data_IF_366599220497
#
_entry.id   IF_366599220497
#
_cell.length_a   1.000
_cell.length_b   1.000
_cell.length_c   1.000
_cell.angle_alpha   90.00
_cell.angle_beta   90.00
_cell.angle_gamma   90.00
#
_symmetry.space_group_name_H-M   'P 1'
#
loop_
_entity.id
_entity.type
_entity.pdbx_description
1 polymer ?
#
# COMPACT_ATOMS: atom_id res chain seq x y z
N UNK A 1 -29.85 -21.28 -44.74
CA UNK A 1 -28.90 -21.05 -45.30
C UNK A 1 -27.79 -19.78 -45.20
N UNK A 2 -27.17 -19.42 -43.58
CA UNK A 2 -26.76 -18.21 -43.56
C UNK A 2 -25.14 -18.20 -42.86
N UNK A 3 -24.33 -17.89 -43.48
CA UNK A 3 -22.81 -17.85 -43.23
C UNK A 3 -22.54 -16.94 -42.02
N UNK A 4 -21.98 -17.31 -40.89
CA UNK A 4 -21.87 -16.72 -39.74
C UNK A 4 -20.57 -16.61 -40.70
N UNK A 5 -20.32 -15.50 -40.59
CA UNK A 5 -19.01 -14.76 -40.75
C UNK A 5 -18.20 -14.53 -39.53
N UNK A 6 -17.11 -15.18 -39.07
CA UNK A 6 -16.41 -15.92 -37.72
C UNK A 6 -15.51 -14.27 -38.60
N UNK A 7 -15.60 -13.36 -37.51
CA UNK A 7 -14.91 -11.86 -37.13
C UNK A 7 -13.64 -12.77 -36.31
N UNK A 8 -12.69 -12.42 -37.64
CA UNK A 8 -11.05 -12.83 -36.75
C UNK A 8 -10.75 -11.64 -35.91
N UNK A 9 -10.50 -12.25 -34.77
CA UNK A 9 -9.79 -11.67 -33.51
C UNK A 9 -8.14 -11.23 -33.72
N UNK A 10 -7.98 -10.29 -34.76
CA UNK A 10 -6.69 -9.79 -34.55
C UNK A 10 -5.90 -10.73 -33.39
N UNK A 11 -4.89 -12.03 -33.57
CA UNK A 11 -4.23 -12.39 -32.30
C UNK A 11 -3.62 -10.85 -32.23
N UNK A 12 -3.46 -10.01 -30.49
CA UNK A 12 -2.91 -9.55 -30.22
C UNK A 12 -1.39 -10.35 -29.82
N UNK A 13 -0.69 -9.27 -30.89
CA UNK A 13 1.07 -10.01 -30.71
C UNK A 13 1.46 -9.49 -29.22
N UNK A 14 1.42 -10.42 -28.14
CA UNK A 14 1.81 -10.25 -27.05
C UNK A 14 3.43 -10.03 -26.80
N UNK A 15 4.17 -10.59 -27.81
CA UNK A 15 5.43 -11.00 -27.78
C UNK A 15 6.56 -9.73 -28.63
N UNK A 16 5.90 -8.43 -28.97
CA UNK A 16 6.45 -7.27 -29.22
C UNK A 16 7.60 -7.16 -28.13
N UNK A 17 8.77 -7.18 -28.44
CA UNK A 17 10.21 -7.06 -27.72
C UNK A 17 10.36 -4.98 -27.57
N UNK A 18 9.51 -4.69 -27.82
CA UNK A 18 9.78 -3.22 -27.96
C UNK A 18 8.59 -3.08 -26.94
N UNK A 19 7.53 -3.51 -26.67
CA UNK A 19 6.42 -3.19 -25.98
C UNK A 19 6.80 -4.44 -24.42
N UNK A 20 7.22 -5.05 -24.53
CA UNK A 20 7.99 -5.59 -23.59
C UNK A 20 9.37 -4.66 -22.86
N UNK A 21 10.24 -3.89 -23.57
CA UNK A 21 11.09 -3.17 -23.20
C UNK A 21 10.78 -2.13 -22.82
N UNK A 22 9.26 -1.46 -23.22
CA UNK A 22 8.77 -0.66 -22.58
C UNK A 22 8.30 -0.68 -21.65
N UNK A 23 7.75 -1.45 -21.59
CA UNK A 23 6.85 -2.22 -20.13
C UNK A 23 8.20 -2.32 -19.11
N UNK A 24 9.02 -2.94 -19.15
CA UNK A 24 10.23 -3.59 -17.93
C UNK A 24 10.93 -2.03 -17.77
N UNK A 25 11.12 -0.76 -18.73
CA UNK A 25 11.59 0.31 -18.40
C UNK A 25 11.09 0.83 -17.70
N UNK A 26 10.14 1.02 -17.95
CA UNK A 26 8.75 1.67 -16.81
C UNK A 26 8.15 1.39 -15.33
N UNK A 27 8.74 -0.48 -15.09
CA UNK A 27 8.68 -0.52 -14.28
C UNK A 27 10.08 -0.43 -12.98
N UNK A 28 10.79 -0.68 -14.09
CA UNK A 28 12.30 0.06 -13.57
C UNK A 28 12.51 1.23 -12.62
N UNK A 29 11.71 2.10 -13.93
CA UNK A 29 11.67 3.46 -13.38
C UNK A 29 10.77 3.70 -12.28
N UNK A 30 9.65 2.84 -12.19
CA UNK A 30 8.71 3.24 -11.23
C UNK A 30 9.39 2.33 -9.53
N UNK A 31 10.22 1.94 -9.95
CA UNK A 31 10.73 0.47 -8.94
C UNK A 31 12.18 1.66 -8.20
N UNK A 32 12.67 2.42 -8.62
CA UNK A 32 13.47 3.55 -8.60
C UNK A 32 13.05 4.79 -7.74
N UNK A 33 12.03 5.03 -8.63
CA UNK A 33 11.09 6.07 -7.51
C UNK A 33 10.59 5.98 -6.35
N UNK A 34 10.41 4.57 -6.12
CA UNK A 34 9.66 4.27 -5.22
C UNK A 34 11.01 3.70 -4.21
N UNK A 35 12.03 2.90 -4.28
CA UNK A 35 12.81 2.26 -3.69
C UNK A 35 13.53 3.30 -2.78
N UNK A 36 14.12 4.52 -3.76
CA UNK A 36 15.55 5.59 -3.44
C UNK A 36 14.16 6.22 -1.96
N UNK A 37 13.73 6.75 -2.08
CA UNK A 37 12.77 7.04 -0.31
C UNK A 37 13.13 6.29 0.65
N UNK A 38 12.41 5.50 -0.23
CA UNK A 38 12.79 3.77 1.28
C UNK A 38 14.58 3.85 1.76
N UNK A 39 15.06 3.27 1.08
CA UNK A 39 16.69 3.22 1.18
C UNK A 39 17.22 4.47 1.97
N UNK A 40 16.81 5.82 2.05
CA UNK A 40 16.86 6.80 2.77
C UNK A 40 16.28 6.80 4.04
N UNK A 41 15.11 6.25 4.05
CA UNK A 41 14.41 5.88 5.18
C UNK A 41 15.10 5.46 6.41
N UNK A 42 15.82 4.24 5.73
CA UNK A 42 17.02 3.44 6.16
C UNK A 42 18.54 3.94 7.08
N UNK A 43 18.98 4.49 5.66
CA UNK A 43 19.73 5.29 6.05
C UNK A 43 19.69 6.17 7.56
N UNK A 44 18.90 7.36 7.33
CA UNK A 44 18.99 8.61 7.90
C UNK A 44 19.24 8.12 9.40
N UNK A 45 18.77 7.01 10.32
CA UNK A 45 18.87 6.81 11.52
C UNK A 45 20.51 6.77 11.86
N UNK A 46 20.95 6.34 10.97
CA UNK A 46 22.54 6.15 10.58
C UNK A 46 23.70 7.23 11.33
N UNK A 47 22.75 8.73 10.74
CA UNK A 47 23.38 9.82 10.70
C UNK A 47 23.19 10.94 12.09
N UNK A 48 23.82 11.60 13.10
CA UNK A 48 23.40 12.59 13.45
C UNK A 48 22.45 14.11 12.83
N UNK A 49 21.67 14.58 13.61
CA UNK A 49 21.14 15.69 12.96
C UNK A 49 21.40 16.69 11.99
N UNK A 50 22.98 17.05 12.64
CA UNK A 50 23.47 18.11 11.40
C UNK A 50 24.07 17.43 10.29
N UNK A 51 23.93 16.06 10.38
CA UNK A 51 24.88 14.95 8.97
C UNK A 51 23.47 14.60 8.07
N UNK A 52 22.01 14.98 8.75
CA UNK A 52 21.12 14.42 7.87
C UNK A 52 20.92 15.65 7.02
N UNK A 53 21.39 17.07 7.18
CA UNK A 53 20.78 18.24 6.17
C UNK A 53 22.31 18.64 5.83
N UNK A 54 23.88 18.47 6.15
CA UNK A 54 24.82 18.53 5.62
C UNK A 54 25.72 17.69 4.57
N UNK A 55 25.32 16.19 4.84
CA UNK A 55 25.25 15.16 4.04
C UNK A 55 24.67 15.05 2.56
N UNK A 56 25.15 13.80 1.72
CA UNK A 56 24.44 13.83 0.87
C UNK A 56 23.42 12.84 1.41
N UNK A 57 21.87 12.99 1.11
CA UNK A 57 21.15 12.16 1.32
C UNK A 57 20.91 10.42 1.71
N UNK A 58 21.75 9.91 0.35
CA UNK A 58 21.94 8.19 0.54
C UNK A 58 23.56 7.86 1.07
N UNK A 59 23.98 8.98 1.49
CA UNK A 59 24.97 8.18 2.01
C UNK A 59 25.34 7.74 3.73
N UNK A 60 25.99 7.02 3.91
CA UNK A 60 25.59 6.12 5.56
C UNK A 60 26.76 6.87 6.07
N UNK A 61 26.18 7.03 7.51
CA UNK A 61 26.97 7.94 8.56
C UNK A 61 27.38 6.86 8.72
N UNK A 62 26.97 6.23 10.65
CA UNK A 62 27.67 5.39 11.15
C UNK A 62 26.82 4.43 12.03
N UNK A 63 27.21 2.97 12.38
CA UNK A 63 26.76 1.63 12.67
C UNK A 63 26.01 2.25 14.71
N UNK A 64 26.56 3.13 14.97
CA UNK A 64 26.31 4.09 16.49
C UNK A 64 25.32 4.44 16.18
N UNK A 65 25.01 5.23 15.32
CA UNK A 65 23.45 6.21 15.41
C UNK A 65 22.51 5.27 15.36
N UNK A 66 22.10 4.28 15.19
CA UNK A 66 21.21 3.49 15.29
C UNK A 66 20.79 3.22 16.26
N UNK A 67 22.16 2.46 17.03
CA UNK A 67 21.85 2.50 18.36
C UNK A 67 21.36 4.02 19.29
N UNK A 68 22.21 5.28 19.14
CA UNK A 68 21.88 6.23 19.44
C UNK A 68 19.89 6.70 19.51
N UNK A 69 19.88 6.08 18.27
CA UNK A 69 18.77 6.68 17.47
C UNK A 69 17.30 5.68 18.24
N UNK A 70 17.69 4.58 18.73
CA UNK A 70 17.01 3.49 19.51
C UNK A 70 17.07 3.93 21.21
N UNK A 71 17.96 4.07 21.28
CA UNK A 71 17.96 4.41 22.70
C UNK A 71 17.40 6.29 23.14
N UNK A 72 17.37 7.35 22.21
CA UNK A 72 16.46 8.57 21.99
C UNK A 72 14.64 8.21 22.10
N UNK A 73 14.38 6.83 20.94
CA UNK A 73 12.78 6.24 21.37
C UNK A 73 12.37 5.80 22.23
N UNK A 74 13.00 5.19 23.11
CA UNK A 74 13.23 4.30 24.74
C UNK A 74 13.20 5.92 25.46
N UNK A 75 14.11 6.58 25.43
CA UNK A 75 13.87 7.72 26.54
C UNK A 75 12.92 8.82 26.09
N UNK A 76 12.44 8.61 25.08
CA UNK A 76 11.11 9.36 24.90
C UNK A 76 9.67 9.53 25.18
N UNK A 77 9.59 10.28 26.22
CA UNK A 77 8.24 9.97 26.87
C UNK A 77 8.00 8.63 27.36
N UNK A 78 8.97 8.58 28.49
CA UNK A 78 9.17 6.86 29.03
C UNK A 78 8.86 5.82 28.06
N UNK A 79 9.49 6.13 26.58
CA UNK A 79 9.49 5.02 25.82
C UNK A 79 7.95 4.50 25.28
N UNK A 80 7.04 5.73 25.66
CA UNK A 80 5.69 5.94 24.97
C UNK A 80 5.47 4.96 23.74
N UNK A 81 6.70 5.28 22.50
CA UNK A 81 6.56 4.72 21.28
C UNK A 81 6.38 3.26 21.57
N UNK A 82 6.90 2.42 22.17
CA UNK A 82 6.96 1.28 22.09
C UNK A 82 5.22 0.66 22.49
N UNK A 83 4.94 0.96 23.19
CA UNK A 83 2.92 1.08 23.71
C UNK A 83 2.26 1.60 22.31
N UNK A 84 2.54 2.67 21.80
CA UNK A 84 1.99 2.88 20.70
C UNK A 84 1.88 2.02 19.55
N UNK A 85 3.08 1.32 19.32
CA UNK A 85 3.32 0.30 18.14
C UNK A 85 2.76 -0.65 18.80
N UNK A 86 2.55 -1.25 19.87
CA UNK A 86 1.89 -2.88 20.36
C UNK A 86 -0.08 -1.95 20.14
N UNK A 87 -0.28 -0.99 20.38
CA UNK A 87 -1.56 -0.45 20.07
C UNK A 87 -1.89 -0.30 19.35
N UNK A 88 -0.89 0.14 17.78
CA UNK A 88 -1.57 0.12 17.03
C UNK A 88 -1.47 -1.06 15.88
N UNK A 89 -0.43 -2.55 16.41
CA UNK A 89 -0.56 -4.06 16.01
C UNK A 89 -2.28 -4.54 16.54
N UNK A 90 -2.10 -4.19 17.85
CA UNK A 90 -3.57 -4.81 18.49
C UNK A 90 -5.06 -4.08 17.83
N UNK A 91 -4.73 -2.86 17.62
CA UNK A 91 -6.01 -2.27 16.79
C UNK A 91 -6.32 -2.79 15.63
N UNK A 92 -4.98 -2.62 14.49
CA UNK A 92 -5.27 -3.09 13.30
C UNK A 92 -5.61 -4.61 12.90
N UNK A 93 -4.94 -5.54 13.55
CA UNK A 93 -5.41 -7.21 14.05
C UNK A 93 -6.68 -7.01 14.24
N UNK A 94 -7.30 -6.43 15.41
CA UNK A 94 -8.65 -6.83 15.46
C UNK A 94 -9.65 -6.29 14.67
N UNK A 95 -9.40 -5.20 13.99
CA UNK A 95 -10.15 -4.49 13.02
C UNK A 95 -10.11 -5.12 11.77
N UNK A 96 -8.92 -5.60 11.06
CA UNK A 96 -8.99 -6.65 10.16
C UNK A 96 -9.72 -7.82 10.40
N UNK A 97 -9.60 -8.69 11.33
CA UNK A 97 -10.16 -9.88 11.85
C UNK A 97 -11.56 -9.67 11.56
N UNK A 98 -12.46 -8.45 12.47
CA UNK A 98 -13.81 -7.86 12.14
C UNK A 98 -13.99 -7.79 11.21
N UNK A 99 -13.51 -6.74 10.14
CA UNK A 99 -14.08 -6.48 8.59
C UNK A 99 -13.86 -8.06 8.24
N UNK A 100 -12.64 -9.01 7.93
CA UNK A 100 -12.95 -9.56 7.37
C UNK A 100 -13.83 -10.50 7.32
N UNK A 101 -14.12 -11.02 8.27
CA UNK A 101 -15.54 -11.96 9.10
C UNK A 101 -16.26 -11.39 8.37
N UNK A 102 -16.98 -9.74 8.62
CA UNK A 102 -17.98 -9.15 8.25
C UNK A 102 -17.99 -8.95 6.72
N UNK A 103 -16.99 -8.52 6.22
CA UNK A 103 -17.35 -8.85 4.61
C UNK A 103 -17.79 -9.87 4.10
N UNK A 104 -16.72 -10.92 4.41
CA UNK A 104 -16.97 -12.48 4.36
C UNK A 104 -18.82 -12.73 4.01
N UNK A 105 -19.12 -12.63 5.40
CA UNK A 105 -20.73 -12.73 5.59
C UNK A 105 -21.35 -12.06 4.56
N UNK A 106 -21.17 -10.84 4.04
CA UNK A 106 -22.10 -10.12 3.83
C UNK A 106 -21.85 -10.24 2.01
N UNK A 107 -20.39 -10.68 1.29
CA UNK A 107 -20.61 -10.84 0.48
C UNK A 107 -20.89 -12.31 0.07
N UNK A 108 -20.92 -13.58 0.82
CA UNK A 108 -21.45 -14.97 1.02
C UNK A 108 -22.90 -14.66 0.64
N UNK A 109 -23.61 -13.64 1.65
CA UNK A 109 -25.36 -13.49 1.20
C UNK A 109 -25.24 -12.96 0.34
N UNK A 110 -24.88 -11.71 -0.64
CA UNK A 110 -25.18 -11.23 -1.56
C UNK A 110 -24.49 -12.05 -2.81
N UNK A 111 -24.03 -12.60 -2.65
CA UNK A 111 -23.66 -13.81 -3.99
C UNK A 111 -24.70 -15.26 -4.02
N UNK A 112 -24.73 -15.67 -2.83
CA UNK A 112 -25.81 -16.88 -2.72
C UNK A 112 -27.29 -16.62 -2.77
N UNK A 113 -27.85 -15.45 -2.60
CA UNK A 113 -29.50 -15.23 -2.72
C UNK A 113 -29.51 -14.53 -3.43
N UNK A 114 -30.91 -14.34 -4.15
CA UNK A 114 -31.80 -13.66 -4.84
C UNK A 114 -32.75 -12.49 -4.35
N UNK A 115 -31.59 -11.50 -3.89
CA UNK A 115 -32.09 -10.01 -3.39
C UNK A 115 -32.29 -9.04 -4.08
N UNK A 116 -33.79 -8.44 -3.96
CA UNK A 116 -34.27 -7.69 -4.78
C UNK A 116 -33.54 -6.41 -4.83
N UNK A 117 -32.88 -5.41 -3.69
CA UNK A 117 -32.30 -4.52 -4.24
C UNK A 117 -30.86 -4.53 -3.90
N UNK A 118 -30.20 -5.67 -4.35
CA UNK A 118 -28.97 -6.08 -4.46
C UNK A 118 -27.98 -4.76 -5.09
N UNK A 119 -28.23 -4.61 -6.33
CA UNK A 119 -27.40 -3.08 -6.90
C UNK A 119 -27.45 -1.47 -6.24
N UNK A 120 -28.58 -1.69 -5.15
CA UNK A 120 -28.56 -0.74 -4.53
C UNK A 120 -27.23 -0.28 -3.04
N UNK A 121 -27.45 -1.55 -2.45
CA UNK A 121 -26.40 -2.38 -1.48
C UNK A 121 -24.98 -2.09 -2.05
N UNK A 122 -24.62 -2.37 -3.05
CA UNK A 122 -23.34 -2.37 -3.12
C UNK A 122 -23.13 -0.81 -3.99
N UNK A 123 -24.14 -0.43 -4.56
CA UNK A 123 -23.50 0.91 -4.83
C UNK A 123 -23.32 1.94 -3.79
N UNK A 124 -24.50 1.94 -2.91
CA UNK A 124 -24.37 2.46 -1.52
C UNK A 124 -23.20 2.41 -0.88
N UNK A 125 -22.64 0.72 -0.07
CA UNK A 125 -21.35 0.53 -0.47
C UNK A 125 -20.13 1.34 -0.76
N UNK A 126 -20.07 1.51 -2.28
CA UNK A 126 -18.71 2.11 -3.17
C UNK A 126 -19.28 3.43 -2.93
N UNK A 127 -20.36 4.55 -2.50
CA UNK A 127 -20.47 5.57 -2.48
C UNK A 127 -19.59 5.80 -1.19
N UNK A 128 -19.59 5.14 -0.18
CA UNK A 128 -19.65 5.02 1.12
C UNK A 128 -17.91 5.05 1.55
N UNK A 129 -17.18 4.47 0.42
CA UNK A 129 -15.79 4.36 0.76
C UNK A 129 -15.23 5.43 -0.34
N UNK A 130 -16.04 6.23 -1.36
CA UNK A 130 -15.55 7.50 -1.96
C UNK A 130 -15.83 8.58 -0.98
N UNK A 131 -16.12 8.63 -0.29
CA UNK A 131 -16.54 10.01 0.95
C UNK A 131 -15.03 9.80 1.58
N UNK A 132 -14.55 11.09 1.59
CA UNK A 132 -13.25 11.44 2.24
C UNK A 132 -13.40 11.46 3.62
N UNK A 133 -12.83 10.76 4.54
CA UNK A 133 -13.09 10.75 5.76
C UNK A 133 -12.97 12.63 6.58
N UNK A 134 -12.36 12.87 5.78
CA UNK A 134 -11.55 14.31 6.28
C UNK A 134 -13.25 15.55 6.07
N UNK A 135 -14.06 15.03 5.00
CA UNK A 135 -15.32 15.31 4.86
C UNK A 135 -16.08 15.69 5.89
N UNK A 136 -15.83 14.67 7.17
CA UNK A 136 -16.90 14.09 8.16
C UNK A 136 -16.42 14.55 9.54
N UNK A 137 -15.69 15.71 9.59
CA UNK A 137 -14.97 16.49 10.58
C UNK A 137 -15.90 18.04 10.77
#
# INVERSE_FOLDING_TARGET
MAILKKKSQGAINQNSPIGMALVNTWLVAFAIVSVVPMMWLIVAPSKTDPEITSRNPLAFGTFGGYVKAWKNLQYFDDGVIGRWVINSIVYTLAICVVATITASLAGFVISASRIKFKRTFLISTLVMMLVPPVALV
#
